data_IF_490412446496
#
_entry.id   IF_490412446496
#
_cell.length_a   1.000
_cell.length_b   1.000
_cell.length_c   1.000
_cell.angle_alpha   90.00
_cell.angle_beta   90.00
_cell.angle_gamma   90.00
#
_symmetry.space_group_name_H-M   'P 1'
#
loop_
_entity.id
_entity.type
_entity.pdbx_description
1 polymer ?
#
# COMPACT_ATOMS: atom_id res chain seq x y z
N UNK A 1 -10.67 -21.23 -8.59
CA UNK A 1 -11.86 -20.80 -9.00
C UNK A 1 -11.10 -19.41 -9.64
N UNK A 2 -12.02 -18.81 -10.68
CA UNK A 2 -11.99 -17.10 -10.60
C UNK A 2 -12.05 -16.15 -9.99
N UNK A 3 -11.29 -15.83 -9.51
CA UNK A 3 -11.65 -14.76 -8.44
C UNK A 3 -12.89 -13.30 -9.30
N UNK A 4 -14.00 -13.55 -8.98
CA UNK A 4 -15.14 -12.75 -9.36
C UNK A 4 -14.47 -11.30 -9.02
N UNK A 5 -14.14 -10.60 -10.21
CA UNK A 5 -13.93 -9.09 -10.12
C UNK A 5 -14.63 -8.59 -9.79
N UNK A 6 -14.87 -7.90 -8.83
CA UNK A 6 -15.87 -7.09 -7.80
C UNK A 6 -15.19 -5.34 -8.41
N UNK A 7 -15.57 -4.76 -8.82
CA UNK A 7 -14.97 -3.30 -8.80
C UNK A 7 -14.81 -2.76 -7.55
N UNK A 8 -15.12 -3.40 -6.64
CA UNK A 8 -15.49 -3.06 -5.31
C UNK A 8 -14.53 -3.74 -4.00
N UNK A 9 -14.39 -3.32 -3.13
CA UNK A 9 -13.65 -4.11 -2.06
C UNK A 9 -13.92 -3.29 -0.68
N UNK A 10 -13.76 -3.70 0.75
CA UNK A 10 -14.08 -3.60 1.80
C UNK A 10 -12.88 -2.67 2.08
N UNK A 11 -13.27 -1.37 2.87
CA UNK A 11 -11.80 -0.82 3.11
C UNK A 11 -12.83 0.66 4.81
N UNK A 12 -11.31 0.80 4.98
CA UNK A 12 -11.36 2.12 6.29
C UNK A 12 -11.22 3.32 5.82
N UNK A 13 -11.59 3.93 5.26
CA UNK A 13 -11.71 5.18 4.52
C UNK A 13 -11.39 6.54 6.13
N UNK A 14 -10.53 7.22 5.68
CA UNK A 14 -10.44 8.66 6.29
C UNK A 14 -11.04 9.84 5.36
N UNK A 15 -12.29 10.62 5.48
CA UNK A 15 -13.13 11.95 4.77
C UNK A 15 -12.44 12.84 5.39
N UNK A 16 -11.61 13.44 6.16
CA UNK A 16 -11.73 14.51 6.42
C UNK A 16 -11.46 14.93 7.76
N UNK A 17 -12.71 14.14 7.96
CA UNK A 17 -13.26 14.40 9.78
C UNK A 17 -13.49 13.28 10.33
N UNK A 18 -13.53 11.88 9.91
CA UNK A 18 -13.71 10.79 10.39
C UNK A 18 -13.48 9.89 10.01
N UNK A 19 -13.15 8.52 10.47
CA UNK A 19 -13.11 7.02 9.76
C UNK A 19 -14.20 6.14 9.60
N UNK A 20 -14.78 5.93 8.44
CA UNK A 20 -15.77 5.34 7.93
C UNK A 20 -15.16 3.96 7.49
N UNK A 21 -16.21 2.91 7.44
CA UNK A 21 -15.89 1.48 7.28
C UNK A 21 -16.72 1.60 5.73
N UNK A 22 -16.46 1.57 4.34
CA UNK A 22 -17.15 1.56 3.50
C UNK A 22 -16.88 -0.42 2.95
N UNK A 23 -18.05 -0.84 2.66
CA UNK A 23 -18.16 -2.05 1.82
C UNK A 23 -18.19 -1.97 0.27
N UNK A 24 -18.12 -1.20 -0.61
CA UNK A 24 -18.30 -0.84 -1.67
C UNK A 24 -17.15 0.57 -2.34
N UNK A 25 -16.01 0.42 -1.28
CA UNK A 25 -15.50 0.73 -1.69
C UNK A 25 -14.00 0.29 -3.25
N UNK A 26 -14.50 1.37 -3.75
CA UNK A 26 -13.57 1.03 -5.31
C UNK A 26 -12.13 0.51 -6.03
N UNK A 27 -12.21 -0.78 -6.04
CA UNK A 27 -10.72 -1.22 -6.36
C UNK A 27 -9.32 -0.69 -6.61
N UNK A 28 -7.98 -0.83 -5.94
CA UNK A 28 -6.97 -0.46 -6.89
C UNK A 28 -7.46 -0.39 -8.07
N UNK A 29 -6.74 1.01 -8.53
CA UNK A 29 -6.64 0.62 -10.79
C UNK A 29 -6.16 -0.16 -11.04
N UNK A 30 -5.77 -0.20 -12.34
CA UNK A 30 -5.07 -1.24 -12.88
C UNK A 30 -4.09 -0.52 -13.03
N UNK A 31 -2.70 -1.30 -13.47
CA UNK A 31 -1.46 -0.93 -13.91
C UNK A 31 0.03 -0.74 -13.20
N UNK A 32 -0.44 -1.27 -11.96
CA UNK A 32 0.77 -1.77 -10.95
C UNK A 32 0.38 -2.91 -10.11
N UNK A 33 0.99 -3.52 -9.36
CA UNK A 33 1.15 -4.75 -8.69
C UNK A 33 -0.01 -4.94 -7.73
N UNK A 34 -1.05 -5.62 -7.79
CA UNK A 34 -2.23 -5.95 -7.06
C UNK A 34 -1.93 -6.78 -5.92
N UNK A 35 -2.01 -6.40 -4.31
CA UNK A 35 -1.64 -6.99 -2.96
C UNK A 35 -3.12 -7.22 -2.30
N UNK A 36 -3.23 -8.22 -1.99
CA UNK A 36 -3.90 -8.52 -0.93
C UNK A 36 -3.69 -8.75 0.12
N UNK A 37 -4.21 -7.91 1.23
CA UNK A 37 -3.74 -7.55 2.51
C UNK A 37 -4.16 -8.43 3.15
N UNK A 38 -2.73 -9.42 4.13
CA UNK A 38 -3.47 -10.42 5.18
C UNK A 38 -3.17 -9.38 6.60
N UNK A 39 -2.62 -8.42 7.13
CA UNK A 39 -2.47 -7.74 7.91
C UNK A 39 -1.44 -6.77 7.94
N UNK A 40 -2.08 -5.43 8.53
CA UNK A 40 -1.65 -4.21 8.58
C UNK A 40 -1.45 -3.24 9.89
N UNK A 41 -0.13 -2.37 10.13
CA UNK A 41 -0.02 -1.81 11.24
C UNK A 41 -0.92 -0.52 11.41
N UNK A 42 -0.81 0.06 12.64
CA UNK A 42 -1.33 1.35 13.03
C UNK A 42 0.01 2.13 13.49
N UNK A 43 0.20 3.14 12.54
CA UNK A 43 1.16 4.01 12.83
C UNK A 43 0.93 5.15 13.65
N UNK A 44 1.92 5.81 14.60
CA UNK A 44 1.05 6.93 14.70
C UNK A 44 1.34 8.26 13.85
N UNK A 45 1.45 7.81 12.57
CA UNK A 45 1.50 9.09 11.42
C UNK A 45 -0.36 8.96 11.02
N UNK A 46 -0.56 7.71 11.16
CA UNK A 46 -2.36 7.44 10.74
C UNK A 46 -2.77 8.18 12.22
N UNK A 47 -2.46 8.16 13.35
CA UNK A 47 -3.30 9.28 14.04
C UNK A 47 -3.03 10.71 14.06
N UNK A 48 -1.85 11.18 13.60
CA UNK A 48 -1.02 12.44 13.06
C UNK A 48 -2.23 12.86 11.95
N UNK A 49 -2.38 12.11 10.95
CA UNK A 49 -3.65 12.39 9.70
C UNK A 49 -4.87 12.66 10.10
N UNK A 50 -5.59 11.73 11.24
CA UNK A 50 -6.85 12.14 11.84
C UNK A 50 -6.97 13.58 12.59
N UNK A 51 -5.49 14.18 12.87
CA UNK A 51 -5.61 15.41 13.83
C UNK A 51 -5.18 16.91 12.31
N UNK A 52 -5.26 15.97 10.83
CA UNK A 52 -5.47 17.30 9.76
C UNK A 52 -3.56 16.87 9.52
N UNK A 53 -2.73 16.17 9.80
CA UNK A 53 -1.58 16.08 9.35
C UNK A 53 -1.19 16.22 7.97
N UNK A 54 -0.62 16.14 6.79
CA UNK A 54 -0.55 15.97 5.25
C UNK A 54 -2.22 16.36 4.19
N UNK A 55 -3.26 16.49 4.92
CA UNK A 55 -4.66 17.19 4.66
C UNK A 55 -5.39 16.05 3.59
N UNK A 56 -4.42 15.00 4.12
CA UNK A 56 -4.92 13.39 3.42
C UNK A 56 -6.43 12.74 3.70
N UNK A 57 -6.76 12.40 2.77
CA UNK A 57 -8.10 11.58 2.69
C UNK A 57 -8.26 10.61 1.56
N UNK A 58 -8.50 9.89 2.15
CA UNK A 58 -8.66 8.40 1.70
C UNK A 58 -8.25 6.87 2.39
N UNK A 59 -7.95 5.90 2.04
CA UNK A 59 -7.88 4.41 3.20
C UNK A 59 -6.24 4.96 3.15
N UNK A 60 -6.01 4.91 4.88
CA UNK A 60 -4.91 5.00 5.59
C UNK A 60 -4.33 3.55 5.78
N UNK A 61 -3.13 3.75 6.58
CA UNK A 61 -2.47 2.53 6.69
C UNK A 61 -1.25 1.97 5.45
N UNK A 62 0.05 1.96 5.94
CA UNK A 62 1.41 1.79 5.23
C UNK A 62 1.96 0.69 6.10
N UNK A 63 1.90 0.05 6.66
CA UNK A 63 2.76 -0.80 7.48
C UNK A 63 2.08 -2.32 7.28
N UNK A 64 1.99 -2.97 6.19
CA UNK A 64 1.55 -4.16 5.93
C UNK A 64 2.10 -5.10 5.42
N UNK A 65 1.33 -6.62 5.56
CA UNK A 65 2.10 -7.53 4.78
C UNK A 65 0.84 -8.07 3.99
N UNK A 66 1.14 -8.69 2.65
CA UNK A 66 0.03 -9.04 1.91
C UNK A 66 0.48 -10.13 1.09
N UNK A 67 -0.12 -10.67 0.04
CA UNK A 67 0.32 -11.93 -1.07
C UNK A 67 -0.44 -11.00 -2.35
N UNK A 68 0.20 -11.02 -3.71
CA UNK A 68 0.31 -10.38 -4.69
C UNK A 68 -0.57 -11.18 -5.43
N UNK A 69 -1.45 -10.49 -6.07
CA UNK A 69 -2.54 -11.43 -6.90
C UNK A 69 -2.71 -11.36 -8.05
N UNK A 70 -2.13 -9.85 -8.49
CA UNK A 70 -1.68 -9.41 -9.81
C UNK A 70 -0.38 -8.87 -9.93
N UNK A 71 0.28 -9.01 -10.78
CA UNK A 71 1.26 -8.46 -11.37
C UNK A 71 2.11 -8.41 -13.07
N UNK A 72 2.62 -7.74 -13.46
CA UNK A 72 3.13 -7.54 -14.61
C UNK A 72 4.14 -9.07 -14.78
N UNK A 73 5.07 -9.15 -13.60
CA UNK A 73 5.77 -10.20 -13.36
C UNK A 73 4.72 -11.47 -13.12
N UNK A 74 4.90 -12.85 -13.43
CA UNK A 74 3.87 -13.58 -13.36
C UNK A 74 5.21 -14.06 -12.02
N UNK A 75 6.20 -14.38 -11.41
CA UNK A 75 7.22 -14.59 -10.60
C UNK A 75 6.59 -14.11 -8.83
N UNK A 76 5.97 -13.19 -8.85
CA UNK A 76 5.54 -12.62 -8.07
C UNK A 76 4.58 -13.09 -7.87
N UNK A 77 3.32 -13.59 -8.27
CA UNK A 77 2.12 -14.09 -8.18
C UNK A 77 1.85 -14.94 -7.12
N UNK A 78 1.37 -14.69 -6.10
CA UNK A 78 0.99 -15.76 -4.88
C UNK A 78 2.37 -15.58 -4.08
N UNK A 79 3.29 -14.11 -4.36
CA UNK A 79 4.66 -14.06 -3.06
C UNK A 79 4.18 -13.39 -2.08
N UNK A 80 4.62 -13.78 -0.48
CA UNK A 80 4.49 -12.70 0.20
C UNK A 80 4.83 -11.71 0.27
N UNK A 81 5.00 -10.90 0.13
CA UNK A 81 5.22 -9.51 0.26
C UNK A 81 5.04 -8.42 0.96
N UNK A 82 6.02 -7.35 1.89
CA UNK A 82 6.14 -6.00 2.21
C UNK A 82 6.04 -4.92 1.36
N UNK A 83 6.27 -3.73 1.49
CA UNK A 83 6.35 -2.86 0.50
C UNK A 83 7.03 -1.80 0.99
N UNK A 84 8.06 -0.94 0.32
CA UNK A 84 9.02 0.55 0.40
C UNK A 84 7.40 1.78 0.14
N UNK A 85 6.87 2.39 1.09
CA UNK A 85 5.45 3.01 0.40
C UNK A 85 5.98 4.30 -0.19
N UNK A 86 6.68 5.01 -0.58
CA UNK A 86 7.13 5.72 -1.06
C UNK A 86 7.49 5.40 -2.74
N UNK A 87 6.37 5.28 -3.10
CA UNK A 87 6.52 5.07 -5.02
C UNK A 87 6.67 6.46 -5.92
N UNK A 88 7.95 6.25 -6.66
CA UNK A 88 8.48 7.53 -7.69
C UNK A 88 7.74 7.11 -8.54
N UNK A 89 7.70 8.60 -9.33
CA UNK A 89 7.14 8.92 -10.54
C UNK A 89 7.90 8.40 -12.05
N UNK A 90 8.82 7.32 -11.62
CA UNK A 90 9.94 6.65 -12.49
C UNK A 90 9.78 7.49 -14.05
N UNK A 91 9.74 8.59 -13.47
CA UNK A 91 9.80 9.80 -14.67
C UNK A 91 10.53 10.94 -14.65
N UNK A 92 11.02 11.48 -13.32
CA UNK A 92 11.95 12.76 -12.96
C UNK A 92 13.21 12.84 -12.72
N UNK A 93 14.21 13.33 -13.00
CA UNK A 93 15.46 12.99 -13.41
C UNK A 93 15.85 12.04 -11.85
N UNK A 94 14.96 12.32 -10.43
CA UNK A 94 15.73 11.41 -9.70
C UNK A 94 15.18 9.74 -9.64
N UNK A 95 14.11 9.83 -9.67
CA UNK A 95 13.83 8.68 -10.28
C UNK A 95 14.63 7.95 -11.50
N UNK A 96 15.39 8.46 -12.23
CA UNK A 96 15.98 8.15 -13.33
C UNK A 96 17.51 7.96 -13.09
N UNK A 97 17.73 8.13 -11.64
CA UNK A 97 18.92 7.98 -10.66
C UNK A 97 19.05 7.76 -9.50
N UNK A 98 17.90 6.58 -9.53
CA UNK A 98 17.26 5.41 -8.29
C UNK A 98 16.83 6.38 -7.41
N UNK A 99 16.70 7.18 -7.04
CA UNK A 99 16.09 8.16 -6.07
C UNK A 99 14.68 8.34 -6.02
N UNK A 100 14.10 7.44 -5.69
CA UNK A 100 12.36 7.46 -6.21
C UNK A 100 12.16 8.16 -4.49
N UNK A 101 12.89 7.94 -3.74
CA UNK A 101 11.77 8.38 -2.25
C UNK A 101 12.09 10.07 -2.57
N UNK A 102 13.14 10.52 -3.14
CA UNK A 102 13.01 12.01 -3.50
C UNK A 102 12.89 12.43 -4.62
N UNK A 103 11.50 11.75 -4.69
CA UNK A 103 10.74 12.02 -5.98
C UNK A 103 9.75 13.01 -5.68
N UNK A 104 9.74 14.70 -6.27
CA UNK A 104 8.71 15.50 -5.89
C UNK A 104 7.71 15.36 -6.65
N UNK A 105 7.27 14.42 -7.56
CA UNK A 105 5.89 13.84 -7.52
C UNK A 105 5.54 12.29 -7.26
N UNK A 106 6.35 11.71 -6.15
CA UNK A 106 5.84 10.54 -5.68
C UNK A 106 4.89 10.59 -4.69
N UNK A 107 4.25 9.37 -4.55
CA UNK A 107 3.38 8.83 -3.74
C UNK A 107 3.83 8.26 -2.81
N UNK A 108 2.48 8.20 -1.64
CA UNK A 108 2.84 7.39 -0.64
C UNK A 108 2.25 6.72 -0.02
N UNK A 109 2.18 5.43 0.50
CA UNK A 109 0.95 4.67 0.85
C UNK A 109 0.09 4.92 1.89
N UNK A 110 -1.25 5.50 1.79
CA UNK A 110 -1.88 5.39 3.02
C UNK A 110 -1.78 6.88 3.42
N UNK A 111 -0.88 8.01 3.09
CA UNK A 111 -0.45 9.38 3.58
C UNK A 111 -0.37 10.40 2.38
N UNK A 112 -0.43 9.89 1.39
CA UNK A 112 0.34 11.25 0.16
C UNK A 112 -0.41 10.53 -1.04
N UNK A 113 -1.52 10.78 -1.55
CA UNK A 113 -2.51 10.85 -3.06
C UNK A 113 -2.30 9.34 -3.41
N UNK A 114 -2.02 8.13 -2.43
CA UNK A 114 -2.03 6.70 -3.04
C UNK A 114 -3.33 6.07 -1.45
N UNK A 115 -4.15 5.24 -1.57
CA UNK A 115 -4.81 4.81 -0.82
C UNK A 115 -3.92 3.22 -0.42
N UNK A 116 -4.06 3.19 1.18
CA UNK A 116 -2.95 2.46 1.78
C UNK A 116 -3.82 1.33 2.17
N UNK A 117 -3.28 0.62 2.89
CA UNK A 117 -3.38 -0.95 3.78
C UNK A 117 -4.44 -0.90 4.44
N UNK A 118 -5.00 -0.01 4.79
CA UNK A 118 -6.71 -0.42 5.76
C UNK A 118 -7.80 -1.09 4.82
N UNK A 119 -7.51 -1.62 3.86
CA UNK A 119 -9.05 -2.49 2.86
C UNK A 119 -7.92 -3.76 2.74
N UNK A 120 -9.65 -3.92 1.46
CA UNK A 120 -8.52 -5.68 1.54
C UNK A 120 -7.95 -6.01 0.52
N UNK A 121 -7.29 -4.73 -1.00
CA UNK A 121 -6.21 -4.98 -1.76
C UNK A 121 -5.97 -3.65 -1.23
N UNK A 122 -4.41 -3.42 -2.10
CA UNK A 122 -3.61 -2.31 -2.06
C UNK A 122 -3.33 -2.30 -3.35
N UNK A 123 -2.40 -1.31 -4.19
CA UNK A 123 -1.64 -1.44 -5.30
C UNK A 123 -0.03 -0.42 -4.89
N UNK A 124 0.62 -0.79 -5.27
CA UNK A 124 2.07 -0.90 -5.61
C UNK A 124 2.89 -1.12 -6.93
N UNK A 125 3.95 -0.28 -7.02
CA UNK A 125 4.56 -0.43 -8.50
C UNK A 125 5.46 -1.54 -7.97
N UNK A 126 5.91 -2.89 -8.71
CA UNK A 126 6.57 -4.31 -8.42
C UNK A 126 8.06 -3.55 -8.02
N UNK A 127 8.71 -2.41 -8.38
CA UNK A 127 9.96 -2.36 -7.58
C UNK A 127 10.24 -1.90 -6.17
N UNK A 128 8.87 -1.28 -5.25
CA UNK A 128 8.16 -1.20 -4.08
C UNK A 128 8.16 -2.52 -3.32
N UNK A 129 7.94 -3.46 -4.20
CA UNK A 129 7.55 -4.93 -3.39
C UNK A 129 8.86 -5.46 -2.92
N UNK A 130 8.46 -6.33 -1.96
CA UNK A 130 9.89 -7.29 -1.27
C UNK A 130 9.35 -8.40 -0.93
N UNK A 131 9.63 -9.69 -1.62
CA UNK A 131 9.43 -10.76 -0.51
C UNK A 131 9.99 -11.34 0.36
N UNK A 132 8.86 -11.77 1.18
CA UNK A 132 9.88 -12.19 2.44
C UNK A 132 9.62 -13.42 2.45
N UNK A 133 10.94 -14.39 3.39
CA UNK A 133 10.87 -15.38 3.25
C UNK A 133 9.87 -16.15 4.26
N UNK A 134 9.28 -17.43 4.06
CA UNK A 134 8.69 -18.27 4.55
C UNK A 134 8.60 -18.64 6.26
N UNK A 135 9.67 -18.17 6.62
CA UNK A 135 10.20 -18.17 7.79
C UNK A 135 10.05 -17.39 9.28
N UNK A 136 9.34 -15.91 8.27
CA UNK A 136 8.97 -14.80 9.55
C UNK A 136 7.59 -14.58 9.03
N UNK A 137 6.74 -15.02 10.31
CA UNK A 137 5.23 -15.02 10.50
C UNK A 137 5.09 -13.63 9.57
N UNK A 138 3.03 -13.09 9.52
CA UNK A 138 3.03 -12.01 9.27
C UNK A 138 3.28 -10.96 10.40
N UNK A 139 2.87 -11.79 11.67
CA UNK A 139 2.88 -11.11 12.28
C UNK A 139 4.63 -10.09 13.38
N UNK A 140 5.52 -10.92 12.56
CA UNK A 140 6.76 -10.14 12.39
C UNK A 140 7.10 -9.38 10.80
N UNK A 141 6.42 -9.59 9.87
CA UNK A 141 6.82 -9.03 8.76
C UNK A 141 5.83 -7.72 8.41
N UNK A 142 5.08 -7.57 9.26
CA UNK A 142 4.10 -6.15 9.27
C UNK A 142 5.47 -5.15 9.87
N UNK A 143 6.12 -5.24 10.76
CA UNK A 143 7.09 -4.82 11.68
C UNK A 143 8.05 -4.05 10.63
N UNK A 144 8.33 -4.13 9.30
CA UNK A 144 9.87 -4.89 8.19
C UNK A 144 9.38 -3.00 8.41
N UNK A 145 8.47 -2.11 7.65
CA UNK A 145 8.69 -0.75 7.40
C UNK A 145 8.76 -0.10 8.65
N UNK A 146 8.28 -0.28 9.69
CA UNK A 146 8.82 0.63 11.01
C UNK A 146 9.89 0.64 11.08
N UNK A 147 10.53 -0.60 10.71
CA UNK A 147 11.85 -0.97 11.41
C UNK A 147 13.15 0.00 10.44
N UNK A 148 12.68 0.01 8.89
CA UNK A 148 13.28 0.78 8.33
C UNK A 148 13.12 1.96 7.72
N UNK A 149 12.51 2.18 8.56
CA UNK A 149 12.04 3.77 8.92
C UNK A 149 12.79 4.83 9.37
#
# INVERSE_FOLDING_TARGET
MPLIITNFMKATCFDGAEMKFDENYPDPKPGESLVRVSLAGICGTDLEILDGYMAYQGVLGHEFVGVVEKSSNPDMIGKRVVGEINAGCNNCDYCKKGMNRHCPNRTVLGILKRDGAFAEFLSLPEENLHVIPDSISDQQAVFVEPLAA
#
